data_IF_944683108261
#
_entry.id   IF_944683108261
#
_cell.length_a   1.000
_cell.length_b   1.000
_cell.length_c   1.000
_cell.angle_alpha   90.00
_cell.angle_beta   90.00
_cell.angle_gamma   90.00
#
_symmetry.space_group_name_H-M   'P 1'
#
loop_
_entity.id
_entity.type
_entity.pdbx_description
1 polymer ?
#
# COMPACT_ATOMS: atom_id res chain seq x y z
N UNK A 1 12.62 8.09 -25.51
CA UNK A 1 12.70 6.90 -24.75
C UNK A 1 12.53 6.17 -25.96
N UNK A 2 11.31 5.87 -26.34
CA UNK A 2 11.92 4.50 -27.40
C UNK A 2 13.30 4.74 -28.37
N UNK A 3 13.57 5.66 -28.68
CA UNK A 3 14.92 5.88 -29.73
C UNK A 3 16.02 5.23 -28.90
N UNK A 4 15.86 5.92 -27.57
CA UNK A 4 17.15 5.16 -26.47
C UNK A 4 17.08 4.32 -26.48
N UNK A 5 16.14 3.47 -26.22
CA UNK A 5 15.61 1.71 -25.95
C UNK A 5 16.51 1.24 -27.03
N UNK A 6 15.80 1.28 -28.26
CA UNK A 6 16.37 0.58 -29.45
C UNK A 6 17.68 0.95 -29.60
N UNK A 7 17.74 2.28 -29.79
CA UNK A 7 19.51 2.31 -29.64
C UNK A 7 20.62 1.38 -28.65
N UNK A 8 20.37 1.62 -27.73
CA UNK A 8 21.29 0.69 -26.61
C UNK A 8 20.90 -0.84 -26.72
N UNK A 9 19.92 -1.11 -26.95
CA UNK A 9 19.39 -2.69 -26.99
C UNK A 9 18.79 -2.96 -25.71
N UNK A 10 17.99 -1.88 -25.14
CA UNK A 10 17.96 -2.15 -23.58
C UNK A 10 16.40 -3.17 -23.46
N UNK A 11 16.54 -4.38 -22.93
CA UNK A 11 15.87 -5.28 -22.97
C UNK A 11 15.13 -5.43 -22.01
N UNK A 12 15.82 -4.56 -20.66
CA UNK A 12 15.26 -4.45 -18.89
C UNK A 12 14.89 -3.42 -18.96
N UNK A 13 13.84 -2.78 -17.76
CA UNK A 13 13.42 -1.67 -17.39
C UNK A 13 13.06 -2.39 -15.60
N UNK A 14 13.91 -1.37 -14.68
CA UNK A 14 13.46 -1.58 -13.13
C UNK A 14 12.84 0.10 -13.04
N UNK A 15 11.62 -0.29 -12.86
CA UNK A 15 10.95 1.24 -11.81
C UNK A 15 11.16 1.14 -10.38
N UNK A 16 11.89 1.98 -9.78
CA UNK A 16 11.80 2.40 -8.53
C UNK A 16 11.26 3.61 -8.30
N UNK A 17 10.40 3.15 -6.53
CA UNK A 17 9.83 4.93 -6.13
C UNK A 17 9.52 4.44 -4.58
N UNK A 18 9.66 5.35 -3.89
CA UNK A 18 9.13 5.24 -2.76
C UNK A 18 7.97 6.46 -2.22
N UNK A 19 7.11 6.45 -1.23
CA UNK A 19 5.76 7.06 -1.45
C UNK A 19 4.93 7.39 -2.62
N UNK A 20 4.90 8.53 -2.66
CA UNK A 20 4.63 9.16 -4.22
C UNK A 20 4.95 8.60 -5.48
N UNK A 21 6.30 8.63 -4.79
CA UNK A 21 7.44 8.31 -6.43
C UNK A 21 7.10 6.36 -6.76
N UNK A 22 6.26 5.87 -5.81
CA UNK A 22 6.13 4.71 -5.85
C UNK A 22 5.21 4.47 -6.47
N UNK A 23 4.29 5.74 -6.38
CA UNK A 23 2.69 5.23 -7.05
C UNK A 23 2.96 5.91 -8.60
N UNK A 24 3.82 6.64 -8.91
CA UNK A 24 4.37 7.30 -10.10
C UNK A 24 5.20 6.16 -10.82
N UNK A 25 6.13 5.33 -10.39
CA UNK A 25 6.40 3.99 -11.06
C UNK A 25 5.71 3.12 -11.14
N UNK A 26 4.46 2.86 -10.84
CA UNK A 26 3.41 1.91 -11.00
C UNK A 26 2.25 2.80 -11.75
N UNK A 27 2.22 3.81 -11.78
CA UNK A 27 1.15 4.42 -12.98
C UNK A 27 2.56 4.33 -14.67
N UNK A 28 3.66 4.63 -14.71
CA UNK A 28 4.63 4.70 -15.68
C UNK A 28 4.36 2.80 -16.22
N UNK A 29 4.64 2.11 -15.23
CA UNK A 29 4.37 1.25 -15.54
C UNK A 29 3.24 0.43 -16.77
N UNK A 30 1.72 0.92 -15.84
CA UNK A 30 1.03 0.81 -16.83
C UNK A 30 0.65 1.28 -18.38
N UNK A 31 1.49 2.41 -18.06
CA UNK A 31 1.35 3.49 -19.24
C UNK A 31 2.02 2.63 -20.55
N UNK A 32 3.95 2.43 -20.37
CA UNK A 32 4.27 1.69 -20.65
C UNK A 32 3.60 0.11 -21.15
N UNK A 33 2.80 -0.44 -20.27
CA UNK A 33 2.88 -1.98 -21.16
C UNK A 33 1.39 -1.74 -21.54
N UNK A 34 0.34 -0.59 -21.69
CA UNK A 34 -1.02 -0.34 -22.67
C UNK A 34 -0.37 0.01 -23.66
N UNK A 35 0.58 1.25 -24.00
CA UNK A 35 1.08 1.57 -25.02
C UNK A 35 1.69 0.66 -26.04
N UNK A 36 1.95 -0.84 -25.59
CA UNK A 36 2.84 -1.69 -26.40
C UNK A 36 4.28 -0.96 -26.95
N UNK A 37 4.89 -0.36 -25.87
CA UNK A 37 5.94 0.94 -26.02
C UNK A 37 7.04 -0.05 -26.63
N UNK A 38 7.19 -1.40 -25.82
CA UNK A 38 8.33 -1.86 -26.47
C UNK A 38 7.69 -3.62 -26.30
N UNK A 39 7.38 -4.26 -27.59
CA UNK A 39 7.04 -5.84 -27.43
C UNK A 39 8.19 -6.87 -26.53
N UNK A 40 9.30 -6.46 -26.35
CA UNK A 40 10.67 -7.21 -26.33
C UNK A 40 11.15 -6.29 -24.73
N UNK A 41 10.28 -5.73 -24.12
CA UNK A 41 11.14 -5.15 -22.87
C UNK A 41 10.29 -5.49 -21.71
N UNK A 42 11.16 -6.06 -20.68
CA UNK A 42 10.81 -6.66 -19.61
C UNK A 42 10.71 -5.45 -18.48
N UNK A 43 9.71 -5.17 -18.30
CA UNK A 43 9.39 -3.90 -17.52
C UNK A 43 9.01 -4.74 -15.50
N UNK A 44 10.16 -4.22 -14.70
CA UNK A 44 9.77 -4.22 -13.42
C UNK A 44 9.25 -3.49 -12.73
N UNK A 45 8.59 -3.37 -11.66
CA UNK A 45 8.17 -2.24 -10.92
C UNK A 45 8.48 -2.63 -9.84
N UNK A 46 9.41 -1.75 -8.82
CA UNK A 46 9.56 -2.15 -6.91
C UNK A 46 9.09 -1.07 -6.69
N UNK A 47 8.06 -0.95 -5.09
CA UNK A 47 7.29 0.50 -4.97
C UNK A 47 7.77 0.46 -3.17
N UNK A 48 8.41 1.12 -2.56
CA UNK A 48 8.31 1.59 -1.03
C UNK A 48 6.88 2.36 -0.57
N UNK A 49 5.96 1.75 0.43
CA UNK A 49 5.33 2.84 0.89
C UNK A 49 4.07 3.56 0.07
N UNK A 50 3.95 2.35 -1.32
CA UNK A 50 2.80 3.52 -2.49
C UNK A 50 1.44 3.60 -1.70
N UNK A 51 1.25 4.68 -2.04
CA UNK A 51 -0.31 4.97 -1.87
C UNK A 51 -1.31 3.96 -2.88
N UNK A 52 -2.67 3.62 -2.08
CA UNK A 52 -3.48 3.14 -3.15
C UNK A 52 -3.60 4.10 -4.50
N UNK A 53 -4.04 3.20 -5.64
CA UNK A 53 -3.93 3.74 -6.78
C UNK A 53 -5.48 3.52 -7.75
N UNK A 54 -5.96 2.22 -7.26
CA UNK A 54 -6.44 1.91 -8.88
C UNK A 54 -7.59 0.97 -8.43
N UNK A 55 -8.62 1.19 -8.86
CA UNK A 55 -10.30 0.28 -8.16
C UNK A 55 -9.64 -1.11 -8.39
N UNK A 56 -10.23 -1.55 -7.60
CA UNK A 56 -10.20 -3.06 -7.72
C UNK A 56 -9.66 -3.53 -8.83
N UNK A 57 -10.94 -3.92 -9.94
CA UNK A 57 -10.68 -4.18 -11.16
C UNK A 57 -9.55 -4.70 -11.78
N UNK A 58 -8.74 -3.27 -11.24
CA UNK A 58 -7.07 -3.19 -12.08
C UNK A 58 -5.65 -4.26 -11.24
N UNK A 59 -6.70 -4.10 -9.81
CA UNK A 59 -5.31 -4.12 -8.66
C UNK A 59 -5.19 -5.39 -8.89
N UNK A 60 -6.34 -6.32 -9.15
CA UNK A 60 -6.70 -7.66 -9.43
C UNK A 60 -6.01 -8.16 -10.50
N UNK A 61 -5.63 -7.61 -11.34
CA UNK A 61 -4.89 -8.13 -12.36
C UNK A 61 -3.38 -9.06 -12.19
N UNK A 62 -3.53 -10.45 -12.59
CA UNK A 62 -2.36 -11.48 -12.02
C UNK A 62 -1.37 -10.90 -13.12
N UNK A 63 -0.95 -10.50 -14.47
CA UNK A 63 -0.44 -10.34 -15.11
C UNK A 63 0.68 -9.41 -14.80
N UNK A 64 0.66 -8.85 -12.94
CA UNK A 64 1.45 -7.55 -13.20
C UNK A 64 2.75 -7.71 -12.00
N UNK A 65 4.10 -7.18 -13.01
CA UNK A 65 5.61 -7.30 -12.62
C UNK A 65 5.72 -6.04 -11.54
N UNK A 66 4.78 -5.91 -10.58
CA UNK A 66 5.08 -5.08 -9.72
C UNK A 66 5.49 -5.85 -8.27
N UNK A 67 6.18 -5.67 -7.37
CA UNK A 67 6.46 -5.79 -6.31
C UNK A 67 6.30 -4.74 -4.92
N UNK A 68 5.04 -4.30 -4.15
CA UNK A 68 4.88 -3.19 -3.52
C UNK A 68 5.42 -3.92 -2.31
N UNK A 69 6.01 -2.56 -1.06
CA UNK A 69 6.68 -3.22 -0.01
C UNK A 69 6.07 -1.88 0.78
N UNK A 70 5.61 -2.13 2.00
CA UNK A 70 5.03 -1.21 3.31
C UNK A 70 5.52 -1.49 4.22
N UNK A 71 6.13 -0.95 4.98
CA UNK A 71 6.80 -1.58 6.43
C UNK A 71 5.97 -0.58 7.58
N UNK A 72 5.49 -1.76 8.80
CA UNK A 72 4.78 -1.66 9.67
C UNK A 72 3.50 -0.76 9.27
N UNK A 73 3.23 0.03 10.27
CA UNK A 73 1.92 0.60 10.09
C UNK A 73 2.35 2.02 9.19
N UNK A 74 2.39 1.71 8.44
CA UNK A 74 2.99 2.89 7.17
C UNK A 74 1.54 3.28 7.01
N UNK A 75 0.91 4.51 6.84
CA UNK A 75 -0.54 5.45 6.51
C UNK A 75 -0.48 5.26 5.16
N UNK A 76 0.82 5.86 4.53
CA UNK A 76 0.56 5.96 3.01
C UNK A 76 -0.41 4.88 2.11
N UNK A 77 0.02 4.02 2.34
CA UNK A 77 -0.22 2.54 1.88
C UNK A 77 -1.45 1.50 2.28
N UNK A 78 -2.39 2.83 3.13
CA UNK A 78 -3.46 3.07 4.07
C UNK A 78 -4.65 4.25 3.32
N UNK A 79 -3.89 5.05 2.70
CA UNK A 79 -4.66 6.36 2.62
C UNK A 79 -5.39 6.42 1.00
N UNK A 80 -6.30 5.61 1.01
CA UNK A 80 -6.97 5.88 -0.50
C UNK A 80 -8.46 7.54 -0.48
N UNK A 81 -9.14 8.07 -1.28
CA UNK A 81 -10.07 9.01 -0.70
C UNK A 81 -11.46 7.93 -0.03
N UNK A 82 -11.14 6.78 -0.58
CA UNK A 82 -12.68 6.23 -0.14
C UNK A 82 -11.98 5.94 1.92
N UNK A 83 -11.01 5.52 2.20
CA UNK A 83 -10.20 5.01 3.38
C UNK A 83 -10.37 6.45 4.07
N UNK A 84 -10.57 7.62 3.95
CA UNK A 84 -10.53 8.84 4.59
C UNK A 84 -12.00 9.26 5.31
N UNK A 85 -12.27 8.92 3.56
CA UNK A 85 -14.35 9.05 4.24
C UNK A 85 -14.40 8.34 5.16
N UNK A 86 -14.48 7.00 5.52
CA UNK A 86 -14.31 6.21 6.35
C UNK A 86 -14.18 6.73 7.54
N UNK A 87 -12.43 7.10 7.47
CA UNK A 87 -12.14 7.88 8.48
C UNK A 87 -13.09 9.10 9.54
N UNK A 88 -13.42 9.85 8.27
CA UNK A 88 -14.19 10.87 8.96
C UNK A 88 -15.60 10.02 9.22
N UNK A 89 -15.99 9.28 8.85
CA UNK A 89 -17.49 8.87 9.41
C UNK A 89 -17.52 8.11 10.58
N UNK A 90 -16.35 7.50 10.83
CA UNK A 90 -15.94 6.91 11.72
C UNK A 90 -15.67 7.97 13.01
N UNK A 91 -15.12 9.14 12.86
CA UNK A 91 -15.11 10.32 13.76
C UNK A 91 -16.15 10.70 14.13
N UNK A 92 -16.85 11.27 13.15
CA UNK A 92 -18.23 12.00 13.09
C UNK A 92 -19.01 10.96 14.12
N UNK A 93 -19.25 10.20 14.09
CA UNK A 93 -20.02 9.07 14.52
C UNK A 93 -19.38 8.76 16.00
N UNK A 94 -18.44 8.77 16.16
CA UNK A 94 -17.46 8.81 17.91
C UNK A 94 -17.83 10.08 18.36
N UNK A 95 -17.52 11.34 17.67
CA UNK A 95 -18.32 12.69 18.36
C UNK A 95 -19.54 12.35 18.88
N UNK A 96 -20.80 12.01 18.39
CA UNK A 96 -21.81 11.77 19.05
C UNK A 96 -22.29 11.08 19.94
N UNK A 97 -21.41 10.17 20.24
CA UNK A 97 -21.30 9.22 21.30
C UNK A 97 -20.70 9.95 22.81
N UNK A 98 -20.99 11.14 22.99
CA UNK A 98 -20.27 11.69 24.57
C UNK A 98 -20.42 11.00 25.25
N UNK A 99 -21.74 10.00 25.62
CA UNK A 99 -22.24 9.18 26.78
C UNK A 99 -21.57 7.64 26.89
N UNK A 100 -20.37 8.06 26.10
CA UNK A 100 -19.60 6.30 26.00
C UNK A 100 -18.23 6.81 26.37
N UNK A 101 -18.00 8.28 26.55
CA UNK A 101 -16.20 8.54 27.03
C UNK A 101 -16.40 7.77 28.67
N UNK A 102 -15.49 6.91 28.51
CA UNK A 102 -14.88 6.75 29.81
C UNK A 102 -14.99 5.04 29.88
N UNK A 103 -16.17 4.42 29.03
CA UNK A 103 -16.57 3.24 29.03
C UNK A 103 -15.90 2.35 27.94
N UNK A 104 -14.32 1.81 28.41
CA UNK A 104 -13.63 1.39 27.36
C UNK A 104 -14.09 0.44 26.12
N UNK A 105 -14.82 -0.81 27.12
CA UNK A 105 -15.72 -1.80 26.55
C UNK A 105 -16.76 -1.45 25.53
N UNK A 106 -17.60 -0.94 25.99
CA UNK A 106 -18.76 -0.10 25.43
C UNK A 106 -17.92 0.66 23.69
N UNK A 107 -17.07 1.54 24.52
CA UNK A 107 -16.63 2.47 23.34
C UNK A 107 -15.94 1.15 22.11
N UNK A 108 -15.46 -0.04 21.89
CA UNK A 108 -14.99 -0.37 21.36
C UNK A 108 -15.76 -1.41 20.75
N UNK A 109 -16.61 -2.00 21.09
CA UNK A 109 -18.05 -2.51 20.38
C UNK A 109 -18.94 -1.57 19.26
N UNK A 110 -19.26 -0.25 20.16
CA UNK A 110 -19.32 0.37 19.05
C UNK A 110 -18.55 0.70 17.59
N UNK A 111 -17.21 0.96 17.95
CA UNK A 111 -15.94 1.06 16.87
C UNK A 111 -16.15 0.11 16.08
N UNK A 112 -16.50 -1.21 16.54
CA UNK A 112 -16.59 -1.98 15.61
C UNK A 112 -17.69 -2.47 14.54
N UNK A 113 -19.10 -1.94 15.51
CA UNK A 113 -20.16 -1.86 14.61
C UNK A 113 -20.27 -0.74 13.76
N UNK A 114 -19.37 0.32 14.03
CA UNK A 114 -19.32 1.48 12.83
C UNK A 114 -18.83 0.84 11.96
N UNK A 115 -17.65 0.16 11.96
CA UNK A 115 -16.71 -0.09 11.00
C UNK A 115 -17.27 -1.70 10.05
N UNK A 116 -17.95 -2.39 10.64
CA UNK A 116 -19.09 -3.01 10.02
C UNK A 116 -19.92 -2.86 9.46
N UNK A 117 -20.36 -1.58 9.61
CA UNK A 117 -22.02 -1.00 9.00
C UNK A 117 -21.11 -0.39 7.71
N UNK A 118 -19.66 0.24 7.85
CA UNK A 118 -19.26 0.65 6.51
C UNK A 118 -19.03 -0.12 5.43
N UNK A 119 -17.92 -1.52 5.93
CA UNK A 119 -17.21 -2.15 4.53
C UNK A 119 -18.93 -2.92 4.65
N UNK A 120 -20.10 -3.43 5.50
CA UNK A 120 -20.78 -4.36 4.41
C UNK A 120 -21.63 -2.95 3.53
N UNK A 121 -21.88 -2.23 3.16
CA UNK A 121 -22.46 -1.44 2.64
C UNK A 121 -21.06 -0.59 1.49
N UNK A 122 -20.13 -0.53 1.91
CA UNK A 122 -19.55 0.00 0.85
C UNK A 122 -19.09 1.50 0.21
N UNK A 123 -19.74 2.20 1.67
CA UNK A 123 -20.28 3.44 1.49
C UNK A 123 -19.46 4.43 0.81
N UNK A 124 -17.56 4.07 0.63
CA UNK A 124 -16.91 4.99 0.38
C UNK A 124 -16.03 4.36 -0.52
N UNK A 125 -16.01 3.81 -2.22
CA UNK A 125 -15.41 3.31 -3.43
C UNK A 125 -13.83 3.29 -2.74
N UNK A 126 -13.01 2.26 -2.42
CA UNK A 126 -11.59 2.45 -2.35
C UNK A 126 -10.83 2.00 -3.03
N UNK A 127 -9.67 3.20 -3.33
CA UNK A 127 -8.76 2.96 -4.25
C UNK A 127 -7.90 1.29 -3.53
N UNK A 128 -6.76 0.64 -4.36
CA UNK A 128 -6.20 -0.40 -4.00
C UNK A 128 -4.83 -0.26 -4.34
N UNK A 129 -3.55 -1.39 -3.96
CA UNK A 129 -2.38 -1.52 -4.37
C UNK A 129 -2.62 -2.75 -5.37
N UNK A 130 -1.59 -2.61 -6.81
CA UNK A 130 -1.91 -3.40 -7.58
C UNK A 130 -0.34 -4.66 -7.28
N UNK A 131 -0.61 -5.36 -7.95
CA UNK A 131 0.67 -6.40 -8.26
C UNK A 131 0.76 -7.26 -6.61
N UNK A 132 2.23 -7.83 -6.58
CA UNK A 132 2.46 -8.68 -5.45
C UNK A 132 2.64 -7.48 -4.22
N UNK A 133 2.27 -7.59 -2.83
CA UNK A 133 1.93 -6.77 -1.86
C UNK A 133 2.61 -7.56 -0.50
N UNK A 134 3.63 -6.81 -0.26
CA UNK A 134 4.83 -7.57 0.80
C UNK A 134 4.95 -6.48 2.44
N UNK A 135 3.97 -6.89 3.14
CA UNK A 135 4.05 -6.13 4.54
C UNK A 135 5.13 -6.79 5.25
N UNK A 136 5.75 -5.56 5.65
CA UNK A 136 7.20 -5.78 6.10
C UNK A 136 6.79 -5.30 7.67
N UNK A 137 7.17 -6.01 9.22
CA UNK A 137 6.66 -6.23 10.29
C UNK A 137 8.31 -6.38 11.40
N UNK A 138 8.83 -5.29 11.96
CA UNK A 138 9.84 -5.52 12.83
C UNK A 138 9.04 -6.57 14.06
N UNK A 139 10.13 -7.66 14.13
CA UNK A 139 9.63 -8.51 15.45
C UNK A 139 10.85 -8.32 16.33
N UNK A 140 11.07 -8.48 17.79
CA UNK A 140 12.56 -7.87 18.17
C UNK A 140 13.70 -7.38 17.60
N UNK A 141 14.76 -8.28 17.02
CA UNK A 141 16.02 -7.73 16.49
C UNK A 141 15.37 -8.16 14.60
N UNK A 142 14.74 -8.99 14.74
CA UNK A 142 14.64 -9.52 13.12
C UNK A 142 13.03 -8.82 12.17
N UNK A 143 13.36 -9.15 11.20
CA UNK A 143 12.16 -8.49 10.07
C UNK A 143 11.43 -9.92 9.75
N UNK A 144 10.21 -9.47 9.67
CA UNK A 144 9.22 -10.57 8.78
C UNK A 144 8.24 -10.04 7.82
N UNK A 145 8.90 -10.77 6.90
CA UNK A 145 7.96 -10.51 5.42
C UNK A 145 6.56 -11.08 4.74
N UNK A 146 5.38 -10.87 4.99
CA UNK A 146 4.36 -11.50 4.53
C UNK A 146 3.94 -11.06 3.47
N UNK A 147 3.40 -12.01 2.38
CA UNK A 147 3.06 -11.51 1.63
C UNK A 147 1.31 -11.04 1.39
N UNK A 148 0.51 -10.43 1.09
CA UNK A 148 -1.15 -10.06 1.74
C UNK A 148 -1.44 -9.41 0.05
N UNK A 149 -3.22 -9.30 0.71
CA UNK A 149 -3.63 -9.34 -0.67
C UNK A 149 -4.33 -7.45 -0.61
N UNK A 150 -5.02 -7.12 -1.57
CA UNK A 150 -5.05 -5.87 -1.78
C UNK A 150 -5.97 -5.18 -0.62
N UNK A 151 -6.56 -6.28 -0.23
CA UNK A 151 -7.14 -5.61 1.02
C UNK A 151 -7.41 -5.62 2.60
N UNK A 152 -5.66 -6.15 2.59
CA UNK A 152 -5.24 -5.91 4.12
C UNK A 152 -4.89 -4.25 4.09
N UNK A 153 -4.90 -3.69 2.88
CA UNK A 153 -4.32 -1.88 3.56
C UNK A 153 -5.40 -1.39 2.91
N UNK A 154 -6.96 -1.82 3.36
CA UNK A 154 -8.11 -0.78 3.14
C UNK A 154 -8.71 -0.21 4.04
N UNK A 155 -7.81 -0.07 5.21
CA UNK A 155 -8.64 0.72 6.63
C UNK A 155 -7.05 1.32 6.79
N UNK A 156 -7.05 2.78 7.21
CA UNK A 156 -6.31 3.07 7.88
C UNK A 156 -6.40 3.26 9.77
N UNK A 157 -5.11 2.84 9.95
CA UNK A 157 -4.98 2.21 11.17
C UNK A 157 -4.24 3.64 12.26
N UNK A 158 -4.84 3.98 13.09
CA UNK A 158 -4.22 4.91 14.01
C UNK A 158 -3.13 4.19 15.03
N UNK A 159 -1.89 4.21 14.69
CA UNK A 159 -0.72 3.85 15.55
C UNK A 159 -0.19 5.08 15.50
N UNK A 160 0.97 5.33 16.80
CA UNK A 160 1.84 6.57 17.18
C UNK A 160 3.13 6.28 16.13
N UNK A 161 3.61 5.39 15.63
CA UNK A 161 4.42 5.16 14.80
C UNK A 161 3.93 5.19 13.21
N UNK A 162 2.81 5.35 12.84
CA UNK A 162 2.23 5.62 11.77
C UNK A 162 3.34 6.82 10.44
N UNK A 163 3.28 7.02 10.65
CA UNK A 163 4.14 8.37 10.19
C UNK A 163 5.68 7.69 10.35
N UNK A 164 6.08 7.58 11.30
CA UNK A 164 7.62 7.15 11.38
C UNK A 164 8.03 5.72 10.47
N UNK A 165 7.04 5.03 10.55
CA UNK A 165 7.30 3.51 9.75
C UNK A 165 7.34 4.48 7.81
N UNK A 166 6.33 5.11 7.81
CA UNK A 166 6.65 5.56 6.76
C UNK A 166 7.93 5.84 5.84
N UNK A 167 9.44 6.41 6.63
CA UNK A 167 10.82 6.92 6.36
C UNK A 167 11.48 5.51 5.59
N UNK A 168 12.01 5.58 4.81
CA UNK A 168 12.93 5.11 4.03
C UNK A 168 13.96 3.74 4.49
N UNK A 169 14.17 4.25 5.63
CA UNK A 169 15.14 3.97 6.31
C UNK A 169 14.68 2.53 7.45
N UNK A 170 13.91 2.66 7.17
CA UNK A 170 13.03 1.35 7.98
C UNK A 170 13.33 0.38 7.48
N UNK A 171 12.72 0.59 6.33
CA UNK A 171 12.60 -0.34 5.25
C UNK A 171 14.18 -0.33 4.61
N UNK A 172 15.34 -0.09 4.27
CA UNK A 172 15.97 -0.11 4.23
C UNK A 172 16.70 -1.44 5.17
N UNK A 173 16.81 -0.96 6.07
CA UNK A 173 17.63 -2.53 7.43
C UNK A 173 16.93 -3.45 7.41
N UNK A 174 15.62 -3.03 6.95
CA UNK A 174 14.77 -4.74 6.96
C UNK A 174 15.16 -5.80 5.88
N UNK A 175 15.69 -4.91 4.53
CA UNK A 175 15.98 -5.34 3.63
C UNK A 175 17.67 -5.85 3.63
N UNK A 176 18.17 -5.50 4.14
CA UNK A 176 19.78 -5.06 4.66
C UNK A 176 19.96 -6.88 5.20
N UNK A 177 19.02 -6.75 6.58
CA UNK A 177 19.11 -7.82 7.66
C UNK A 177 18.60 -8.84 6.85
N UNK A 178 17.95 -8.81 6.13
CA UNK A 178 17.64 -10.31 5.06
C UNK A 178 18.34 -10.86 4.34
N UNK A 179 18.88 -10.10 3.67
CA UNK A 179 20.54 -10.04 2.80
C UNK A 179 21.54 -10.74 3.57
N UNK A 180 21.53 -10.20 4.92
CA UNK A 180 22.91 -11.09 5.46
C UNK A 180 22.57 -12.20 6.02
N UNK A 181 21.05 -12.47 6.36
CA UNK A 181 20.34 -13.78 7.04
C UNK A 181 20.83 -15.00 5.92
N UNK A 182 21.17 -14.43 4.38
CA UNK A 182 20.90 -15.29 3.48
C UNK A 182 22.22 -15.57 2.30
N UNK A 183 23.17 -15.14 3.55
CA UNK A 183 24.81 -15.94 3.40
C UNK A 183 25.57 -16.32 4.46
#
# INVERSE_FOLDING_TARGET
MKKKIDNNKLNKILLLGHSLGAALAVIVYFLLKEKEFCKNLTIKTVGFGCPPLFSRNIALREDLNIDLYTFGFDITSRMSFGSMLDLRYLFVSMGNLKNLIGRKQATISKINEIRHHIKSKDLNPKLYLPGNLYHVSKFKSSYKIKQVNCDFFDEILFCGKGGTNHFIHNIANALIESINRNK
#
